data_IF_333259992531
#
_entry.id   IF_333259992531
#
_cell.length_a   1.000
_cell.length_b   1.000
_cell.length_c   1.000
_cell.angle_alpha   90.00
_cell.angle_beta   90.00
_cell.angle_gamma   90.00
#
_symmetry.space_group_name_H-M   'P 1'
#
loop_
_entity.id
_entity.type
_entity.pdbx_description
1 polymer ?
#
# COMPACT_ATOMS: atom_id res chain seq x y z
N UNK A 1 -17.38 -0.11 39.50
CA UNK A 1 -16.56 1.32 38.94
C UNK A 1 -15.59 1.19 37.69
N UNK A 2 -14.82 1.35 37.46
CA UNK A 2 -13.93 1.48 36.63
C UNK A 2 -14.71 0.29 35.35
N UNK A 3 -15.14 -0.48 35.16
CA UNK A 3 -15.79 -1.68 34.61
C UNK A 3 -17.37 -0.74 33.64
N UNK A 4 -17.93 -0.28 34.05
CA UNK A 4 -19.11 0.60 34.51
C UNK A 4 -18.56 2.11 33.27
N UNK A 5 -17.55 2.63 33.80
CA UNK A 5 -16.95 3.75 32.81
C UNK A 5 -16.34 3.21 31.33
N UNK A 6 -15.94 2.38 31.50
CA UNK A 6 -15.60 1.14 30.01
C UNK A 6 -17.02 0.64 29.51
N UNK A 7 -18.23 0.45 29.84
CA UNK A 7 -19.71 0.19 29.15
C UNK A 7 -19.59 1.47 28.16
N UNK A 8 -19.68 2.58 29.25
CA UNK A 8 -20.29 4.14 28.93
C UNK A 8 -19.47 4.22 27.54
N UNK A 9 -18.02 4.53 27.63
CA UNK A 9 -17.21 4.54 26.45
C UNK A 9 -17.62 3.97 25.47
N UNK A 10 -17.94 2.26 25.38
CA UNK A 10 -18.25 1.92 24.43
C UNK A 10 -19.63 2.04 23.48
N UNK A 11 -20.54 2.16 24.55
CA UNK A 11 -21.56 2.56 24.34
C UNK A 11 -22.17 4.35 23.55
N UNK A 12 -21.32 5.16 24.16
CA UNK A 12 -21.07 6.50 23.17
C UNK A 12 -20.51 6.56 22.26
N UNK A 13 -19.27 4.92 21.69
CA UNK A 13 -18.58 4.86 20.51
C UNK A 13 -19.43 4.68 19.43
N UNK A 14 -20.63 3.27 19.94
CA UNK A 14 -21.25 2.55 19.06
C UNK A 14 -22.86 3.87 18.71
N UNK A 15 -22.70 4.67 19.54
CA UNK A 15 -24.02 5.82 19.37
C UNK A 15 -23.08 7.09 18.30
N UNK A 16 -22.21 7.51 18.44
CA UNK A 16 -21.33 7.99 16.97
C UNK A 16 -21.72 7.41 15.97
N UNK A 17 -21.33 6.33 15.28
CA UNK A 17 -21.49 5.11 14.45
C UNK A 17 -22.15 6.21 13.23
N UNK A 18 -23.09 7.32 13.71
CA UNK A 18 -23.63 8.26 12.82
C UNK A 18 -22.65 8.94 12.47
N UNK A 19 -21.81 9.71 12.77
CA UNK A 19 -20.57 9.91 11.96
C UNK A 19 -19.98 8.82 10.61
N UNK A 20 -20.60 8.83 9.64
CA UNK A 20 -20.75 8.44 8.10
C UNK A 20 -18.93 8.73 8.24
N UNK A 21 -18.69 7.40 8.14
CA UNK A 21 -16.77 6.79 7.90
C UNK A 21 -16.67 7.27 6.29
N UNK A 22 -16.91 8.71 6.14
CA UNK A 22 -16.32 9.08 4.73
C UNK A 22 -15.53 8.34 4.32
N UNK A 23 -15.33 7.11 3.86
CA UNK A 23 -14.63 6.23 2.54
C UNK A 23 -14.70 7.59 1.46
N UNK A 24 -13.58 7.79 0.81
CA UNK A 24 -13.07 8.62 -0.40
C UNK A 24 -14.06 8.09 -1.29
N UNK A 25 -15.13 7.64 -1.24
CA UNK A 25 -15.82 7.01 -2.00
C UNK A 25 -15.85 8.21 -3.86
N UNK A 26 -15.47 7.77 -4.92
CA UNK A 26 -15.53 8.91 -6.12
C UNK A 26 -17.23 8.75 -5.61
N UNK A 27 -18.13 9.70 -6.73
CA UNK A 27 -19.28 10.10 -6.96
C UNK A 27 -20.15 9.17 -7.62
N UNK A 28 -20.85 8.05 -6.48
CA UNK A 28 -21.43 7.23 -8.24
C UNK A 28 -22.27 7.91 -9.13
N UNK A 29 -22.09 8.29 -10.37
CA UNK A 29 -22.91 8.11 -11.32
C UNK A 29 -23.66 9.29 -11.42
N UNK A 30 -23.88 10.49 -11.34
CA UNK A 30 -25.27 11.16 -11.84
C UNK A 30 -25.14 11.93 -13.44
N UNK A 31 -25.67 10.85 -14.19
CA UNK A 31 -26.06 11.14 -15.67
C UNK A 31 -25.68 10.34 -16.73
N UNK A 32 -25.88 9.11 -17.05
CA UNK A 32 -25.95 8.65 -17.98
C UNK A 32 -27.08 8.98 -19.41
N UNK A 33 -26.42 10.30 -20.16
CA UNK A 33 -26.81 10.53 -21.47
C UNK A 33 -25.80 10.55 -22.04
N UNK A 34 -25.86 9.37 -22.68
CA UNK A 34 -25.39 9.32 -24.35
C UNK A 34 -24.60 10.21 -25.10
N UNK A 35 -23.23 10.18 -25.15
CA UNK A 35 -22.76 10.55 -26.47
C UNK A 35 -21.35 10.66 -26.36
N UNK A 36 -20.86 9.40 -26.84
CA UNK A 36 -19.05 9.40 -27.49
C UNK A 36 -17.86 8.91 -26.60
N UNK A 37 -16.73 8.21 -26.69
CA UNK A 37 -16.15 8.08 -25.75
C UNK A 37 -15.28 9.65 -25.95
N UNK A 38 -15.67 10.57 -25.58
CA UNK A 38 -14.87 11.66 -25.24
C UNK A 38 -14.19 11.21 -23.94
N UNK A 39 -12.84 11.10 -24.47
CA UNK A 39 -11.84 11.20 -22.71
C UNK A 39 -11.63 13.11 -22.76
N UNK A 40 -13.20 13.03 -20.95
CA UNK A 40 -12.42 13.74 -20.44
C UNK A 40 -11.00 14.33 -19.98
N UNK A 41 -10.53 15.16 -19.41
CA UNK A 41 -8.86 15.49 -18.98
C UNK A 41 -9.43 14.50 -18.08
N UNK A 42 -7.75 13.60 -17.80
CA UNK A 42 -7.68 12.55 -17.16
C UNK A 42 -8.11 13.24 -15.70
N UNK A 43 -9.05 12.59 -14.63
CA UNK A 43 -8.86 12.34 -13.50
C UNK A 43 -7.41 11.48 -13.65
N UNK A 44 -6.63 12.33 -12.34
CA UNK A 44 -4.88 11.66 -13.06
C UNK A 44 -5.44 10.40 -13.21
N UNK A 45 -4.53 9.81 -14.28
CA UNK A 45 -4.66 8.53 -14.53
C UNK A 45 -3.43 8.08 -13.91
N UNK A 46 -3.82 6.99 -13.44
CA UNK A 46 -3.08 6.40 -12.45
C UNK A 46 -2.09 5.62 -12.81
N UNK A 47 -0.53 6.15 -12.52
CA UNK A 47 0.61 5.83 -12.92
C UNK A 47 0.86 4.83 -12.63
N UNK A 48 0.89 3.36 -13.66
CA UNK A 48 1.61 2.08 -13.64
C UNK A 48 2.81 1.90 -14.22
N UNK A 49 3.89 2.35 -13.62
CA UNK A 49 5.13 1.49 -14.36
C UNK A 49 6.05 1.29 -13.13
N UNK A 50 7.32 0.76 -13.71
CA UNK A 50 8.07 0.07 -12.67
C UNK A 50 8.42 1.14 -11.91
N UNK A 51 8.83 2.07 -12.06
CA UNK A 51 9.36 3.03 -11.18
C UNK A 51 8.42 3.28 -10.09
N UNK A 52 6.90 3.55 -10.10
CA UNK A 52 6.12 3.64 -9.74
C UNK A 52 5.66 2.51 -8.64
N UNK A 53 5.85 1.38 -8.81
CA UNK A 53 5.79 -0.03 -7.77
C UNK A 53 7.07 -0.18 -6.93
N UNK A 54 8.28 -0.06 -7.67
CA UNK A 54 9.29 0.53 -6.96
C UNK A 54 9.29 1.07 -5.72
N UNK A 55 9.13 2.57 -5.81
CA UNK A 55 8.96 3.66 -5.11
C UNK A 55 7.86 3.58 -3.73
N UNK A 56 7.10 2.64 -4.04
CA UNK A 56 5.99 2.43 -3.20
C UNK A 56 6.40 0.73 -2.13
N UNK A 57 6.90 -0.02 -3.10
CA UNK A 57 7.81 -1.39 -1.84
C UNK A 57 8.83 -0.54 -1.10
N UNK A 58 9.66 0.84 -1.68
CA UNK A 58 10.52 1.45 -0.67
C UNK A 58 10.08 2.11 0.22
N UNK A 59 8.90 2.70 0.11
CA UNK A 59 8.44 3.21 0.92
C UNK A 59 8.14 2.51 2.53
N UNK A 60 7.42 0.93 2.02
CA UNK A 60 7.33 -0.03 2.90
C UNK A 60 8.25 -0.11 3.57
N UNK A 61 9.32 -0.14 3.03
CA UNK A 61 10.98 -0.68 3.92
C UNK A 61 11.61 0.57 5.04
N UNK A 62 10.87 1.33 4.25
CA UNK A 62 11.54 2.97 5.09
C UNK A 62 10.49 2.66 6.40
N UNK A 63 9.07 2.37 6.19
CA UNK A 63 8.42 2.19 6.99
C UNK A 63 8.64 1.05 8.15
N UNK A 64 9.10 -0.02 7.99
CA UNK A 64 10.31 -1.02 8.75
C UNK A 64 10.77 -0.85 9.24
N UNK A 65 12.08 0.33 8.68
CA UNK A 65 13.23 0.49 9.30
C UNK A 65 12.64 1.76 10.08
N UNK A 66 11.53 2.98 10.80
CA UNK A 66 10.98 3.80 11.17
C UNK A 66 10.50 2.69 12.60
N UNK A 67 9.70 1.90 12.43
CA UNK A 67 9.44 0.95 13.55
C UNK A 67 10.00 0.06 14.20
N UNK A 68 11.42 -0.28 13.31
CA UNK A 68 12.37 -0.89 14.13
C UNK A 68 13.07 0.19 14.86
N UNK A 69 13.45 1.52 14.92
CA UNK A 69 13.85 1.74 15.42
C UNK A 69 12.73 2.51 16.55
N UNK A 70 11.54 2.95 16.60
CA UNK A 70 10.87 3.24 17.53
C UNK A 70 10.64 1.93 18.62
N UNK A 71 10.76 0.86 18.01
CA UNK A 71 10.72 -0.46 19.12
C UNK A 71 12.20 -0.25 20.00
N UNK A 72 12.92 -0.21 19.08
CA UNK A 72 13.96 -0.19 20.23
C UNK A 72 14.88 0.75 20.92
N UNK A 73 13.66 2.13 20.62
CA UNK A 73 13.54 3.14 21.73
C UNK A 73 12.82 2.87 22.97
N UNK A 74 11.22 2.19 22.47
CA UNK A 74 10.34 1.66 23.44
C UNK A 74 11.36 0.52 24.27
N UNK A 75 12.01 -0.23 23.89
CA UNK A 75 13.02 -1.24 24.82
C UNK A 75 14.02 -0.40 25.71
N UNK A 76 14.30 0.74 25.05
CA UNK A 76 15.56 1.50 26.08
C UNK A 76 14.90 2.13 26.89
N UNK A 77 13.41 2.42 27.13
CA UNK A 77 12.19 2.96 27.73
C UNK A 77 12.01 2.01 28.44
N UNK A 78 11.97 0.60 28.79
CA UNK A 78 12.19 -0.48 29.94
C UNK A 78 12.83 -0.84 30.34
N UNK A 79 14.21 0.17 30.48
CA UNK A 79 15.25 -0.30 31.33
C UNK A 79 14.82 0.36 32.23
N UNK A 80 15.88 -0.61 33.18
CA UNK A 80 15.07 -0.27 34.96
C UNK A 80 13.53 -0.78 35.32
N UNK A 81 12.94 -1.24 34.35
CA UNK A 81 11.62 -1.54 35.02
C UNK A 81 12.19 -3.04 35.56
N UNK A 82 12.25 -3.55 36.78
CA UNK A 82 12.75 -4.77 37.09
C UNK A 82 12.03 -6.33 37.20
N UNK A 83 12.44 -7.04 36.72
CA UNK A 83 11.97 -8.61 36.50
C UNK A 83 11.19 -9.11 37.05
N UNK A 84 9.78 -8.55 37.94
CA UNK A 84 9.45 -8.95 39.49
C UNK A 84 9.32 -7.46 40.17
N UNK A 85 9.05 -6.57 39.41
CA UNK A 85 8.36 -5.59 40.22
C UNK A 85 6.93 -5.65 40.74
N UNK A 86 7.05 -5.85 42.09
CA UNK A 86 5.81 -6.03 42.76
C UNK A 86 4.38 -4.67 42.60
N UNK A 87 4.76 -4.20 41.68
CA UNK A 87 3.67 -2.78 41.70
C UNK A 87 3.40 -3.45 40.32
N UNK A 88 1.63 -3.18 39.82
CA UNK A 88 1.11 -3.70 39.40
C UNK A 88 0.96 -2.76 37.92
N UNK A 89 1.52 -1.66 37.73
CA UNK A 89 1.51 -0.87 36.79
C UNK A 89 3.05 -0.65 36.23
N UNK A 90 4.04 -1.54 37.09
CA UNK A 90 5.22 -2.12 36.38
C UNK A 90 5.09 -3.46 35.17
N UNK A 91 4.20 -4.30 35.60
CA UNK A 91 3.65 -5.66 35.09
C UNK A 91 2.44 -4.99 34.19
N UNK A 92 2.04 -4.39 34.20
CA UNK A 92 0.78 -3.62 33.13
C UNK A 92 1.75 -3.17 31.99
N UNK A 93 2.52 -2.16 32.53
CA UNK A 93 3.75 -1.68 31.34
C UNK A 93 4.57 -2.61 30.72
N UNK A 94 4.67 -3.86 31.05
CA UNK A 94 5.33 -4.79 30.56
C UNK A 94 4.36 -5.37 29.62
N UNK A 95 3.78 -5.97 30.01
CA UNK A 95 2.58 -6.68 29.23
C UNK A 95 2.22 -5.65 27.98
N UNK A 96 1.89 -4.36 27.77
CA UNK A 96 1.67 -3.31 26.80
C UNK A 96 3.12 -3.52 26.01
N UNK A 97 4.08 -3.58 26.65
CA UNK A 97 5.79 -3.44 26.00
C UNK A 97 5.56 -4.89 24.90
N UNK A 98 5.65 -6.07 25.42
CA UNK A 98 4.96 -7.25 24.81
C UNK A 98 3.86 -7.27 23.82
N UNK A 99 3.28 -6.92 24.06
CA UNK A 99 2.01 -6.85 22.80
C UNK A 99 2.32 -5.70 21.75
N UNK A 100 2.89 -4.49 22.13
CA UNK A 100 3.52 -4.08 20.46
C UNK A 100 4.28 -4.26 19.82
N UNK A 101 5.98 -5.10 20.74
CA UNK A 101 6.75 -6.25 19.99
C UNK A 101 6.40 -6.98 19.68
N UNK A 102 5.16 -7.80 19.76
CA UNK A 102 4.53 -8.50 18.31
C UNK A 102 3.68 -8.20 17.42
N UNK A 103 2.75 -7.11 17.65
CA UNK A 103 2.02 -6.28 16.77
C UNK A 103 2.93 -5.64 15.30
N UNK A 104 4.24 -5.09 16.09
CA UNK A 104 5.43 -4.44 15.22
C UNK A 104 5.89 -5.57 14.36
N UNK A 105 6.05 -6.99 14.88
CA UNK A 105 6.71 -8.04 14.29
C UNK A 105 5.61 -8.27 13.23
N UNK A 106 4.19 -8.48 13.38
CA UNK A 106 3.53 -8.87 12.60
C UNK A 106 3.23 -7.89 11.21
N UNK A 107 3.24 -6.74 11.24
CA UNK A 107 3.54 -5.35 9.98
C UNK A 107 4.90 -5.34 9.85
N UNK A 108 6.10 -5.61 10.35
CA UNK A 108 6.81 -5.68 9.63
C UNK A 108 7.08 -6.98 8.59
N UNK A 109 6.79 -8.28 8.83
CA UNK A 109 6.94 -9.46 8.31
C UNK A 109 5.40 -9.04 6.90
N UNK A 110 4.34 -8.17 7.16
CA UNK A 110 3.66 -7.81 6.39
C UNK A 110 3.89 -6.99 5.22
N UNK A 111 4.81 -5.76 5.82
CA UNK A 111 5.19 -4.66 4.84
C UNK A 111 6.21 -5.30 4.25
N UNK A 112 7.41 -6.65 4.43
CA UNK A 112 8.61 -6.86 3.56
C UNK A 112 7.90 -8.12 2.69
N UNK A 113 6.83 -8.58 2.94
CA UNK A 113 5.68 -9.59 2.07
C UNK A 113 5.02 -8.33 0.61
N UNK A 114 4.68 -7.84 1.49
CA UNK A 114 3.84 -6.55 0.19
C UNK A 114 5.38 -5.68 -0.28
N UNK A 115 6.50 -5.61 0.46
CA UNK A 115 7.21 -4.80 -0.54
C UNK A 115 7.95 -5.58 -1.80
N UNK A 116 8.04 -6.88 -1.45
CA UNK A 116 8.40 -7.83 -2.49
C UNK A 116 7.88 -8.19 -3.82
N UNK A 117 6.35 -8.16 -3.08
CA UNK A 117 5.32 -8.56 -4.27
C UNK A 117 5.28 -7.11 -4.88
N UNK A 118 5.30 -5.49 -4.79
CA UNK A 118 5.41 -4.63 -5.25
C UNK A 118 6.69 -4.27 -6.56
N UNK A 119 7.69 -5.27 -5.70
CA UNK A 119 8.91 -4.74 -6.63
C UNK A 119 8.68 -5.91 -7.68
N UNK A 120 8.12 -6.74 -7.45
CA UNK A 120 8.08 -8.63 -8.71
C UNK A 120 6.98 -7.68 -9.56
N UNK A 121 5.81 -6.95 -8.83
CA UNK A 121 4.83 -6.64 -10.53
C UNK A 121 6.27 -5.63 -10.94
N UNK A 122 6.34 -4.59 -10.53
CA UNK A 122 6.71 -3.80 -11.58
C UNK A 122 7.75 -4.09 -12.52
N UNK A 123 9.07 -5.27 -12.27
CA UNK A 123 9.72 -6.11 -12.82
C UNK A 123 9.14 -7.02 -13.92
N UNK A 124 7.90 -7.69 -13.80
CA UNK A 124 7.00 -8.06 -14.58
C UNK A 124 6.24 -7.80 -15.41
N UNK A 125 5.83 -6.20 -14.69
CA UNK A 125 5.36 -5.31 -15.87
C UNK A 125 6.48 -4.70 -16.95
N UNK A 126 7.61 -4.29 -16.33
CA UNK A 126 8.38 -3.36 -17.49
C UNK A 126 8.94 -4.85 -18.56
N UNK A 127 9.04 -5.80 -18.08
CA UNK A 127 9.26 -7.08 -18.88
C UNK A 127 8.02 -7.25 -20.04
N UNK A 128 6.97 -7.10 -19.56
CA UNK A 128 6.17 -7.27 -20.67
C UNK A 128 5.44 -5.82 -21.75
N UNK A 129 6.13 -5.34 -21.00
CA UNK A 129 6.31 -4.13 -22.01
C UNK A 129 7.10 -3.79 -22.97
N UNK A 130 8.34 -3.97 -22.50
CA UNK A 130 9.64 -4.34 -23.63
C UNK A 130 8.84 -5.28 -24.66
N UNK A 131 8.72 -6.27 -23.81
CA UNK A 131 8.26 -7.92 -24.88
C UNK A 131 7.33 -6.65 -25.86
N UNK A 132 6.33 -5.98 -25.92
CA UNK A 132 4.92 -5.69 -26.62
C UNK A 132 5.89 -4.45 -27.12
N UNK A 133 7.23 -3.64 -26.72
CA UNK A 133 7.25 -3.49 -27.69
C UNK A 133 8.29 -3.73 -28.86
N UNK A 134 8.95 -4.59 -28.34
CA UNK A 134 9.98 -5.71 -29.41
C UNK A 134 8.62 -6.07 -30.76
N UNK A 135 7.23 -6.81 -30.26
CA UNK A 135 6.95 -6.67 -31.49
C UNK A 135 5.58 -6.09 -32.15
N UNK A 136 5.59 -4.67 -31.60
CA UNK A 136 5.34 -3.29 -32.32
C UNK A 136 6.33 -3.23 -33.28
N UNK A 137 7.30 -2.96 -32.86
CA UNK A 137 8.80 -3.06 -33.80
C UNK A 137 9.20 -4.08 -34.94
N UNK A 138 8.70 -5.25 -34.30
CA UNK A 138 8.86 -5.90 -35.73
C UNK A 138 7.76 -6.25 -36.31
N UNK A 139 6.42 -5.58 -36.00
CA UNK A 139 5.48 -5.42 -37.25
C UNK A 139 5.32 -4.36 -37.86
N UNK A 140 6.34 -3.26 -37.74
CA UNK A 140 6.06 -1.91 -38.24
C UNK A 140 7.52 -2.31 -39.22
N UNK A 141 8.29 -3.14 -38.57
CA UNK A 141 9.56 -3.20 -40.12
C UNK A 141 9.03 -4.07 -40.82
N UNK A 142 8.02 -5.30 -40.31
CA UNK A 142 7.87 -6.41 -41.62
C UNK A 142 6.67 -5.75 -42.90
N UNK A 143 5.85 -4.17 -42.27
CA UNK A 143 5.21 -3.34 -43.24
C UNK A 143 5.88 -2.49 -43.96
N UNK A 144 6.96 -2.00 -43.70
CA UNK A 144 7.72 -1.31 -44.21
C UNK A 144 8.74 -2.06 -45.61
N UNK A 145 9.08 -3.78 -45.14
CA UNK A 145 9.55 -4.50 -46.17
C UNK A 145 8.62 -5.01 -46.84
N UNK A 146 7.26 -5.30 -46.59
CA UNK A 146 6.40 -5.74 -47.42
C UNK A 146 5.70 -4.06 -48.77
N UNK A 147 5.73 -3.05 -48.24
CA UNK A 147 5.70 -2.14 -49.18
C UNK A 147 6.84 -1.65 -50.02
N UNK A 148 7.83 -1.71 -49.60
CA UNK A 148 9.00 -1.79 -50.05
C UNK A 148 8.76 -3.12 -51.42
N UNK A 149 8.64 -4.02 -51.18
CA UNK A 149 8.54 -4.72 -52.54
C UNK A 149 7.30 -5.09 -53.17
N UNK A 150 6.03 -3.96 -52.57
CA UNK A 150 5.17 -3.83 -53.73
C UNK A 150 5.41 -2.85 -54.56
N UNK A 151 6.31 -1.97 -54.52
CA UNK A 151 6.69 -0.53 -54.73
C UNK A 151 7.92 -0.96 -56.33
N UNK A 152 8.75 -2.12 -56.19
CA UNK A 152 9.67 -2.48 -57.12
C UNK A 152 9.29 -3.32 -58.31
N UNK A 153 7.82 -3.26 -58.50
CA UNK A 153 7.18 -4.26 -59.50
C UNK A 153 6.38 -3.90 -60.48
N UNK A 154 6.62 -2.41 -60.66
CA UNK A 154 6.14 -1.53 -62.03
C UNK A 154 7.11 -0.94 -62.61
#
# INVERSE_FOLDING_TARGET
MAWEEWEQLKAAAAERQSAHMQLNQLPADRGATSAGPVYGPPSGRLRSDKAAWSKAGEGLRELRTDMGKALTKLEDAQTGLDKGSAFLTAAAQRGVFDSWTRRVKDIDEWCDGLAGVLEKTGNDQLRTDEAIKAEIVALSTGSETATAAQGSGR
#
